data_IF_794184479322
#
_entry.id   IF_794184479322
#
_cell.length_a   1.000
_cell.length_b   1.000
_cell.length_c   1.000
_cell.angle_alpha   90.00
_cell.angle_beta   90.00
_cell.angle_gamma   90.00
#
_symmetry.space_group_name_H-M   'P 1'
#
loop_
_entity.id
_entity.type
_entity.pdbx_description
1 polymer ?
#
# COMPACT_ATOMS: atom_id res chain seq x y z
N UNK A 1 3.53 -16.00 -6.43
CA UNK A 1 3.37 -14.71 -7.63
C UNK A 1 3.98 -13.48 -6.95
N UNK A 2 4.73 -12.92 -8.04
CA UNK A 2 5.48 -11.76 -7.36
C UNK A 2 4.65 -10.35 -8.21
N UNK A 3 4.10 -9.70 -6.91
CA UNK A 3 3.57 -8.11 -7.01
C UNK A 3 4.70 -7.01 -6.84
N UNK A 4 4.69 -5.65 -7.37
CA UNK A 4 4.64 -4.64 -7.28
C UNK A 4 4.33 -3.55 -6.74
N UNK A 5 5.24 -2.98 -6.18
CA UNK A 5 3.87 -1.80 -5.29
C UNK A 5 4.06 -1.09 -4.14
N UNK A 6 3.81 -0.71 -3.18
CA UNK A 6 3.92 0.32 -1.94
C UNK A 6 3.99 -0.11 -1.05
N UNK A 7 4.43 0.20 0.29
CA UNK A 7 4.09 -0.56 1.66
C UNK A 7 4.54 1.66 2.78
N UNK A 8 3.34 1.49 3.33
CA UNK A 8 4.01 2.32 4.21
C UNK A 8 4.06 1.76 5.73
N UNK A 9 4.85 1.94 6.44
CA UNK A 9 4.92 1.53 7.84
C UNK A 9 4.57 2.91 8.90
N UNK A 10 3.46 3.09 9.50
CA UNK A 10 2.90 3.97 10.41
C UNK A 10 3.67 3.95 11.81
N UNK A 11 4.07 2.79 12.09
CA UNK A 11 5.14 2.96 13.31
C UNK A 11 6.19 2.69 13.10
N UNK A 12 6.56 3.11 11.87
CA UNK A 12 8.23 3.10 11.83
C UNK A 12 8.20 4.53 11.42
N UNK A 13 9.24 5.53 12.18
CA UNK A 13 9.58 6.96 11.97
C UNK A 13 10.35 6.91 10.88
N UNK A 14 11.24 5.65 10.27
CA UNK A 14 12.17 5.75 8.78
C UNK A 14 11.13 6.17 7.75
N UNK A 15 9.94 5.76 7.76
CA UNK A 15 9.22 6.35 6.45
C UNK A 15 9.09 7.49 6.47
N UNK A 16 9.43 8.82 7.26
CA UNK A 16 9.79 10.12 7.06
C UNK A 16 11.10 10.33 6.72
N UNK A 17 11.94 9.31 6.34
CA UNK A 17 13.17 9.51 5.28
C UNK A 17 12.74 8.98 4.17
N UNK A 18 11.64 8.48 3.33
CA UNK A 18 11.39 8.09 2.22
C UNK A 18 10.22 9.65 1.80
N UNK A 19 9.42 10.23 2.78
CA UNK A 19 8.41 11.91 2.59
C UNK A 19 8.55 12.45 3.77
N UNK A 20 10.22 13.25 3.40
CA UNK A 20 10.89 14.24 4.48
C UNK A 20 9.97 15.05 4.71
N UNK A 21 8.72 15.84 4.00
CA UNK A 21 8.16 17.47 3.70
C UNK A 21 6.67 16.88 4.35
N UNK A 22 6.34 15.75 4.42
CA UNK A 22 5.01 15.25 5.08
C UNK A 22 5.09 15.04 6.69
N UNK A 23 6.74 14.91 7.37
CA UNK A 23 6.97 14.88 8.42
C UNK A 23 7.65 16.43 9.27
N UNK A 24 8.00 17.57 8.22
CA UNK A 24 8.06 18.79 8.26
C UNK A 24 7.80 19.19 10.11
N UNK A 25 6.41 19.49 10.01
CA UNK A 25 5.93 19.81 11.19
C UNK A 25 5.36 18.58 12.38
N UNK A 26 5.91 17.52 12.19
CA UNK A 26 5.68 16.16 12.89
C UNK A 26 7.08 16.10 14.53
N UNK A 27 6.47 16.46 15.65
CA UNK A 27 7.19 16.41 16.65
C UNK A 27 7.09 15.13 17.18
N UNK A 28 8.41 14.33 16.48
CA UNK A 28 8.79 12.24 16.95
C UNK A 28 8.95 12.68 18.49
N UNK A 29 9.11 13.90 19.26
CA UNK A 29 9.31 14.04 20.70
C UNK A 29 7.90 13.46 21.37
N UNK A 30 7.04 13.77 21.04
CA UNK A 30 5.73 13.91 21.79
C UNK A 30 4.44 12.76 20.82
N UNK A 31 4.65 12.92 19.40
CA UNK A 31 3.70 12.40 18.80
C UNK A 31 4.38 10.60 17.91
N UNK A 32 3.17 9.82 17.88
CA UNK A 32 3.57 8.71 16.99
C UNK A 32 3.27 8.39 15.72
N UNK A 33 3.82 7.88 14.75
CA UNK A 33 4.19 8.49 13.21
C UNK A 33 2.32 8.20 12.77
N UNK A 34 1.70 7.72 13.67
CA UNK A 34 0.28 7.02 13.55
C UNK A 34 -0.91 8.09 13.75
N UNK A 35 -0.37 8.97 14.42
CA UNK A 35 -0.86 10.49 14.69
C UNK A 35 -0.58 11.49 13.54
N UNK A 36 1.03 11.24 12.53
CA UNK A 36 0.79 12.20 11.42
C UNK A 36 -0.55 12.06 10.59
N UNK A 37 -1.24 13.05 10.65
CA UNK A 37 -2.52 13.67 9.86
C UNK A 37 -1.95 13.81 7.98
N UNK A 38 -0.54 14.58 7.92
CA UNK A 38 -0.89 15.00 6.28
C UNK A 38 0.18 13.54 6.43
N UNK A 39 0.51 12.44 6.66
CA UNK A 39 1.28 11.59 5.77
C UNK A 39 0.08 10.21 5.84
N UNK A 40 -0.90 10.16 6.90
CA UNK A 40 -2.42 9.32 6.68
C UNK A 40 -2.88 9.86 5.32
N UNK A 41 -3.26 11.44 5.51
CA UNK A 41 -3.85 12.12 3.99
C UNK A 41 -3.13 12.03 2.71
N UNK A 42 -1.91 11.62 3.14
CA UNK A 42 -1.06 11.35 1.65
C UNK A 42 -1.42 10.40 1.27
N UNK A 43 -1.15 9.16 2.23
CA UNK A 43 -1.84 7.30 1.89
C UNK A 43 -3.10 7.47 1.56
N UNK A 44 -4.06 7.90 2.19
CA UNK A 44 -5.31 7.58 1.90
C UNK A 44 -5.72 8.32 0.77
N UNK A 45 -5.27 9.57 0.10
CA UNK A 45 -5.82 10.39 -1.12
C UNK A 45 -4.82 9.39 -1.61
N UNK A 46 -4.16 9.20 -2.15
CA UNK A 46 -3.34 8.18 -2.75
C UNK A 46 -3.83 6.99 -3.36
N UNK A 47 -4.22 6.13 -2.38
CA UNK A 47 -5.18 5.03 -1.95
C UNK A 47 -6.29 5.50 -3.06
N UNK A 48 -6.76 5.72 -2.57
CA UNK A 48 -8.16 6.36 -3.05
C UNK A 48 -7.70 6.62 -5.12
N UNK A 49 -7.42 7.42 -5.13
CA UNK A 49 -6.81 7.86 -6.43
C UNK A 49 -6.39 6.51 -7.02
N UNK A 50 -5.03 5.47 -7.00
CA UNK A 50 -5.31 4.31 -7.64
C UNK A 50 -6.95 3.78 -7.51
N UNK A 51 -7.40 3.60 -6.55
CA UNK A 51 -9.11 2.32 -6.61
C UNK A 51 -9.72 3.10 -7.84
N UNK A 52 -9.39 4.92 -7.96
CA UNK A 52 -10.38 5.02 -9.00
C UNK A 52 -10.43 4.91 -10.06
N UNK A 53 -8.82 4.12 -10.45
CA UNK A 53 -8.36 3.83 -11.69
C UNK A 53 -8.17 2.46 -11.82
N UNK A 54 -8.05 1.81 -11.32
CA UNK A 54 -7.74 0.26 -11.22
C UNK A 54 -8.70 -0.78 -9.95
N UNK A 55 -8.82 -1.69 -10.44
CA UNK A 55 -9.87 -2.23 -9.15
C UNK A 55 -8.73 -3.99 -9.36
N UNK A 56 -7.61 -4.11 -10.11
CA UNK A 56 -6.62 -4.44 -10.16
C UNK A 56 -5.12 -4.68 -8.99
N UNK A 57 -5.42 -4.28 -7.67
CA UNK A 57 -5.07 -4.70 -6.91
C UNK A 57 -4.99 -5.48 -5.76
N UNK A 58 -4.00 -6.00 -4.57
CA UNK A 58 -4.10 -5.97 -3.58
C UNK A 58 -3.63 -4.98 -2.44
N UNK A 59 -4.64 -4.65 -1.30
CA UNK A 59 -4.38 -3.75 -1.08
C UNK A 59 -5.09 -3.96 0.49
N UNK A 60 -4.18 -3.84 1.60
CA UNK A 60 -4.27 -3.52 3.12
C UNK A 60 -3.40 -3.58 4.29
N UNK A 61 -3.95 -4.26 5.73
CA UNK A 61 -2.74 -4.43 6.55
C UNK A 61 -1.99 -5.32 6.62
N UNK A 62 -0.76 -5.17 6.69
CA UNK A 62 -0.11 -6.78 6.89
C UNK A 62 0.88 -6.54 7.80
N UNK A 63 1.15 -7.13 9.43
CA UNK A 63 2.11 -6.85 10.36
C UNK A 63 2.32 -5.27 10.47
N UNK A 64 0.90 -4.55 10.74
CA UNK A 64 0.67 -3.46 10.57
C UNK A 64 1.32 -2.46 9.96
N UNK A 65 1.94 -2.75 8.87
CA UNK A 65 2.40 -2.56 7.27
C UNK A 65 0.99 -1.93 6.58
N UNK A 66 0.85 -0.72 6.03
CA UNK A 66 -0.16 -0.66 4.78
C UNK A 66 0.34 -0.60 3.66
N UNK A 67 -0.30 -1.43 2.63
CA UNK A 67 0.06 -2.07 1.65
C UNK A 67 -0.76 -1.89 0.52
N UNK A 68 0.02 -1.25 -1.02
CA UNK A 68 -0.67 -1.51 -2.25
C UNK A 68 0.20 -1.73 -3.17
N UNK A 69 0.09 -3.23 -4.00
CA UNK A 69 0.55 -3.86 -4.74
C UNK A 69 -0.49 -4.74 -6.36
N UNK A 70 -0.05 -4.94 -6.73
CA UNK A 70 -0.16 -5.79 -8.05
C UNK A 70 0.74 -6.46 -8.90
N UNK A 71 0.18 -7.59 -9.82
CA UNK A 71 1.02 -8.21 -10.94
C UNK A 71 0.54 -7.77 -11.84
N UNK A 72 -0.30 -6.79 -12.05
CA UNK A 72 -1.11 -6.52 -13.59
C UNK A 72 -0.26 -4.67 -13.80
N UNK A 73 0.22 -4.93 -15.28
CA UNK A 73 1.44 -3.88 -15.16
C UNK A 73 0.87 -2.72 -15.33
N UNK A 74 -0.52 -2.30 -15.47
CA UNK A 74 -0.94 -1.32 -16.19
C UNK A 74 -1.37 -0.20 -14.81
N UNK A 75 -2.13 -1.29 -13.94
CA UNK A 75 -2.08 -0.86 -12.17
C UNK A 75 -0.98 -0.74 -11.66
N UNK A 76 0.25 -1.80 -11.91
CA UNK A 76 1.88 -0.96 -11.44
C UNK A 76 2.26 0.32 -11.85
N UNK A 77 1.74 0.71 -12.79
CA UNK A 77 2.43 2.01 -13.57
C UNK A 77 1.37 2.91 -12.83
N UNK A 78 0.00 2.84 -12.70
CA UNK A 78 -1.10 3.38 -11.89
C UNK A 78 -0.34 3.94 -10.25
N UNK A 79 0.12 3.23 -9.53
CA UNK A 79 0.64 3.13 -8.69
C UNK A 79 1.93 3.85 -8.60
N UNK A 80 3.20 3.50 -9.54
CA UNK A 80 4.34 4.75 -9.76
C UNK A 80 3.96 5.66 -10.17
N UNK A 81 2.98 6.05 -10.68
CA UNK A 81 2.67 7.69 -11.26
C UNK A 81 2.29 8.61 -10.08
N UNK A 82 0.82 7.53 -9.37
CA UNK A 82 0.69 8.07 -8.10
C UNK A 82 1.74 8.32 -6.84
N UNK A 83 2.69 7.13 -6.36
CA UNK A 83 3.20 7.43 -5.66
C UNK A 83 4.75 7.59 -6.06
N UNK A 84 5.17 8.78 -7.39
CA UNK A 84 6.32 8.63 -7.45
C UNK A 84 7.52 9.45 -6.84
N UNK A 85 7.24 9.68 -5.51
CA UNK A 85 7.88 10.21 -5.15
C UNK A 85 8.62 8.99 -3.96
N UNK A 86 8.13 7.65 -3.98
CA UNK A 86 8.52 6.40 -3.64
C UNK A 86 8.91 5.27 -4.37
N UNK A 87 9.96 4.47 -4.61
CA UNK A 87 10.41 3.22 -5.00
C UNK A 87 9.49 1.88 -4.72
N UNK A 88 9.16 1.56 -5.78
CA UNK A 88 8.65 0.31 -5.57
C UNK A 88 9.24 -1.05 -4.99
N UNK A 89 8.43 -1.43 -4.22
CA UNK A 89 9.39 -2.75 -3.79
C UNK A 89 8.38 -3.97 -4.36
N UNK A 90 9.03 -5.27 -4.42
CA UNK A 90 8.64 -6.43 -5.20
C UNK A 90 8.20 -7.24 -3.58
N UNK A 91 7.24 -7.98 -3.90
CA UNK A 91 7.26 -9.27 -2.59
C UNK A 91 6.59 -10.25 -3.33
N UNK A 92 6.38 -11.40 -2.49
CA UNK A 92 5.25 -12.31 -3.38
C UNK A 92 4.41 -12.51 -2.31
N UNK A 93 3.27 -12.74 -3.35
CA UNK A 93 2.23 -12.76 -2.86
C UNK A 93 1.30 -13.75 -2.23
N UNK A 94 1.87 -15.15 -1.73
CA UNK A 94 2.25 -16.12 -1.10
C UNK A 94 3.25 -15.29 0.40
N UNK A 95 3.70 -14.45 0.25
CA UNK A 95 4.55 -13.68 1.87
C UNK A 95 3.06 -12.92 2.43
N UNK A 96 2.18 -12.81 1.72
CA UNK A 96 0.82 -11.23 1.83
C UNK A 96 0.42 -12.63 3.06
N UNK A 97 0.47 -12.01 4.23
CA UNK A 97 -0.51 -13.14 5.54
C UNK A 97 -2.07 -12.69 4.70
N UNK A 98 -2.76 -14.06 4.81
CA UNK A 98 -4.20 -13.97 4.67
C UNK A 98 -4.80 -13.65 6.04
N UNK A 99 -5.19 -13.01 6.40
CA UNK A 99 -6.01 -12.81 7.86
C UNK A 99 -7.18 -12.26 7.27
N UNK A 100 -8.18 -12.50 7.88
CA UNK A 100 -9.93 -12.73 7.30
C UNK A 100 -10.12 -11.04 6.84
N UNK A 101 -9.74 -10.33 7.62
CA UNK A 101 -10.01 -8.87 7.85
C UNK A 101 -8.38 -8.04 7.38
N UNK A 102 -7.39 -8.93 7.05
CA UNK A 102 -5.75 -7.68 6.18
C UNK A 102 -6.15 -6.93 5.74
N UNK A 103 -6.89 -7.78 4.25
CA UNK A 103 -7.20 -7.47 2.98
C UNK A 103 -8.53 -6.94 2.62
N UNK A 104 -8.28 -5.66 1.96
CA UNK A 104 -9.13 -4.78 1.67
C UNK A 104 -9.43 -5.03 0.28
N UNK A 105 -9.12 -5.24 -0.66
CA UNK A 105 -8.87 -5.69 -2.02
C UNK A 105 -7.93 -6.80 -2.51
N UNK A 106 -8.29 -7.66 -3.00
CA UNK A 106 -7.88 -8.93 -3.32
C UNK A 106 -8.22 -9.45 -4.54
N UNK A 107 -7.75 -8.80 -5.37
CA UNK A 107 -8.30 -9.48 -7.10
C UNK A 107 -7.35 -10.34 -8.00
N UNK A 108 -6.74 -10.77 -7.19
CA UNK A 108 -5.64 -12.18 -7.33
C UNK A 108 -6.72 -13.61 -6.78
N UNK A 109 -7.11 -13.19 -5.74
CA UNK A 109 -7.61 -14.31 -4.77
C UNK A 109 -9.05 -14.22 -5.70
N UNK A 110 -9.74 -13.16 -5.98
CA UNK A 110 -10.99 -12.99 -7.17
C UNK A 110 -10.85 -13.67 -8.60
N UNK A 111 -9.70 -13.63 -8.76
CA UNK A 111 -9.04 -14.64 -10.28
C UNK A 111 -9.35 -15.81 -9.70
N UNK A 112 -8.55 -16.50 -9.15
CA UNK A 112 -8.42 -17.96 -8.49
C UNK A 112 -9.87 -18.85 -8.16
N UNK A 113 -10.72 -17.70 -7.39
CA UNK A 113 -12.28 -18.51 -7.80
C UNK A 113 -13.06 -18.83 -8.69
N UNK A 114 -12.74 -17.86 -9.60
CA UNK A 114 -13.53 -18.07 -11.20
C UNK A 114 -12.88 -19.00 -12.22
N UNK A 115 -11.23 -19.39 -11.69
CA UNK A 115 -10.83 -20.28 -12.23
C UNK A 115 -11.63 -21.86 -11.67
N UNK A 116 -11.44 -22.04 -10.28
CA UNK A 116 -11.94 -23.05 -9.16
C UNK A 116 -13.45 -23.19 -10.38
N UNK A 117 -14.24 -22.70 -10.37
CA UNK A 117 -15.71 -22.77 -10.45
C UNK A 117 -15.88 -23.09 -11.94
N UNK A 118 -14.87 -22.89 -13.28
CA UNK A 118 -15.06 -23.55 -14.19
C UNK A 118 -14.17 -24.93 -14.50
#
# INVERSE_FOLDING_TARGET
MKLQGITIDFYDKRTCGLLPDLCAQWDIRYDELEDNDELISYWENSLENVLSKTDKVVSGTIDGKSILYSADKEAIKIIQDEFKELELLTIDYDDITKCDHCLKHDYIADENKLVEAN
#
